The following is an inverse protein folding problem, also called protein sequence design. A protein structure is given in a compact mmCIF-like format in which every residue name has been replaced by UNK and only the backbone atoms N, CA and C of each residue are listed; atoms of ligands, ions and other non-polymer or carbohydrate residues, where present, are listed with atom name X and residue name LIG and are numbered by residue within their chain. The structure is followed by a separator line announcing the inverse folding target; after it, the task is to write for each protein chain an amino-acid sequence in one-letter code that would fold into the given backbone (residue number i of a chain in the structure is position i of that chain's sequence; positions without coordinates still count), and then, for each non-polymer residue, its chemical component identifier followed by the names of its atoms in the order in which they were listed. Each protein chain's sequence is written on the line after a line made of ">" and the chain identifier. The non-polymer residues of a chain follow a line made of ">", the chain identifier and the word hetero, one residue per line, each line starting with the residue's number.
data_IF_553222043742
#
_entry.id   IF_553222043742
#
_cell.length_a   1.000
_cell.length_b   1.000
_cell.length_c   1.000
_cell.angle_alpha   90.00
_cell.angle_beta   90.00
_cell.angle_gamma   90.00
#
_symmetry.space_group_name_H-M   'P 1'
#
loop_
_entity.id
_entity.type
_entity.pdbx_description
1 polymer ?
#
# COMPACT_ATOMS: atom_id res chain seq x y z
N UNK A 1 -2.42 -46.19 0.25
CA UNK A 1 -3.22 -45.37 -1.03
C UNK A 1 -4.13 -44.53 -0.55
N UNK A 2 -3.34 -43.34 -0.39
CA UNK A 2 -4.03 -42.07 -0.18
C UNK A 2 -5.33 -41.31 -1.31
N UNK A 3 -6.34 -40.96 -1.06
CA UNK A 3 -7.10 -40.69 -1.52
C UNK A 3 -6.86 -38.90 -2.04
N UNK A 4 -6.85 -39.36 -3.89
CA UNK A 4 -6.53 -37.92 -4.57
C UNK A 4 -7.58 -36.71 -4.67
N UNK A 5 -8.47 -36.95 -3.80
CA UNK A 5 -9.61 -36.06 -3.28
C UNK A 5 -9.02 -34.17 -3.26
N UNK A 6 -8.13 -34.27 -2.49
CA UNK A 6 -7.38 -32.99 -1.54
C UNK A 6 -6.49 -31.84 -2.96
N UNK A 7 -6.22 -32.78 -3.89
CA UNK A 7 -5.55 -31.73 -4.48
C UNK A 7 -6.82 -31.70 -5.43
N UNK A 8 -7.77 -32.07 -5.68
CA UNK A 8 -9.17 -31.99 -6.97
C UNK A 8 -9.69 -30.62 -6.17
N UNK A 9 -10.17 -30.46 -5.09
CA UNK A 9 -10.73 -29.63 -4.43
C UNK A 9 -9.97 -28.46 -4.57
N UNK A 10 -8.66 -28.54 -4.20
CA UNK A 10 -7.50 -27.15 -4.19
C UNK A 10 -7.66 -26.86 -5.59
N UNK A 11 -7.39 -28.14 -6.69
CA UNK A 11 -7.64 -27.37 -8.18
C UNK A 11 -8.88 -26.62 -8.55
N UNK A 12 -10.18 -27.03 -8.06
CA UNK A 12 -11.22 -26.81 -8.31
C UNK A 12 -11.29 -25.38 -7.61
N UNK A 13 -11.01 -25.01 -6.10
CA UNK A 13 -11.39 -23.91 -5.09
C UNK A 13 -10.26 -22.22 -6.45
N UNK A 14 -9.43 -23.10 -7.33
CA UNK A 14 -8.63 -22.05 -8.32
C UNK A 14 -9.35 -21.80 -9.51
N UNK A 15 -10.47 -22.55 -9.83
CA UNK A 15 -11.17 -22.47 -10.84
C UNK A 15 -12.01 -21.49 -10.50
N UNK A 16 -12.89 -22.14 -9.17
CA UNK A 16 -13.84 -20.94 -8.60
C UNK A 16 -13.55 -19.49 -8.44
N UNK A 17 -12.10 -19.21 -7.79
CA UNK A 17 -11.57 -18.00 -7.50
C UNK A 17 -10.93 -17.35 -9.28
N UNK A 18 -10.77 -18.21 -10.06
CA UNK A 18 -11.14 -17.59 -11.70
C UNK A 18 -12.41 -17.26 -12.40
N UNK A 19 -13.29 -17.90 -11.76
CA UNK A 19 -14.37 -17.16 -12.56
C UNK A 19 -15.24 -16.04 -11.63
N UNK A 20 -14.93 -15.54 -10.43
CA UNK A 20 -15.29 -14.34 -9.86
C UNK A 20 -14.45 -13.31 -10.45
N UNK A 21 -13.96 -13.06 -11.40
CA UNK A 21 -13.16 -12.02 -11.61
C UNK A 21 -13.50 -11.67 -12.83
N UNK A 22 -14.39 -11.77 -13.60
CA UNK A 22 -15.57 -10.91 -14.76
C UNK A 22 -16.39 -10.47 -14.54
N UNK A 23 -16.66 -9.23 -14.88
CA UNK A 23 -17.48 -8.19 -14.94
C UNK A 23 -18.49 -7.67 -13.93
N UNK A 24 -17.90 -7.39 -12.83
CA UNK A 24 -18.77 -6.07 -12.18
C UNK A 24 -18.85 -4.95 -12.96
N UNK A 25 -19.75 -3.86 -13.60
CA UNK A 25 -19.60 -2.90 -14.28
C UNK A 25 -18.93 -1.94 -13.02
N UNK A 26 -17.84 -1.19 -13.96
CA UNK A 26 -16.93 -0.42 -13.15
C UNK A 26 -18.03 0.77 -12.98
N UNK A 27 -18.59 1.09 -11.78
CA UNK A 27 -19.19 1.60 -10.75
C UNK A 27 -18.11 2.68 -10.79
N UNK A 28 -17.79 3.80 -11.89
CA UNK A 28 -17.03 4.95 -11.62
C UNK A 28 -17.56 5.44 -10.25
N UNK A 29 -16.90 5.22 -8.97
CA UNK A 29 -17.11 6.16 -7.84
C UNK A 29 -16.98 7.51 -7.96
N UNK A 30 -17.97 7.84 -8.53
CA UNK A 30 -18.04 10.02 -8.80
C UNK A 30 -17.61 10.16 -7.49
N UNK A 31 -17.22 10.37 -6.58
CA UNK A 31 -16.82 10.65 -5.41
C UNK A 31 -15.12 10.63 -4.89
N UNK A 32 -14.87 11.74 -4.34
CA UNK A 32 -13.38 11.45 -4.06
C UNK A 32 -13.63 11.01 -2.39
N UNK A 33 -12.55 10.59 -1.85
CA UNK A 33 -12.45 9.72 -0.12
C UNK A 33 -12.46 10.75 0.70
N UNK A 34 -12.57 12.16 0.26
CA UNK A 34 -12.90 13.55 1.36
C UNK A 34 -14.44 13.44 2.01
N UNK A 35 -14.63 14.02 2.98
CA UNK A 35 -15.67 14.79 3.58
C UNK A 35 -15.70 15.75 2.90
N UNK A 36 -17.19 16.55 3.08
CA UNK A 36 -17.66 17.60 2.54
C UNK A 36 -16.49 18.94 3.06
N UNK A 37 -16.18 19.25 4.00
CA UNK A 37 -15.24 19.47 5.01
C UNK A 37 -14.22 19.93 4.78
N UNK A 38 -13.66 18.93 4.16
CA UNK A 38 -12.23 19.27 3.38
C UNK A 38 -12.09 19.42 2.01
N UNK A 39 -13.66 19.86 1.19
CA UNK A 39 -13.75 20.35 0.14
C UNK A 39 -14.15 21.52 0.56
N UNK A 40 -14.98 22.33 1.26
CA UNK A 40 -15.14 23.53 1.68
C UNK A 40 -13.86 24.45 2.00
N UNK A 41 -12.85 24.06 2.60
CA UNK A 41 -11.27 24.91 2.46
C UNK A 41 -11.13 25.67 1.17
N UNK A 42 -11.46 26.53 1.09
CA UNK A 42 -10.66 27.10 0.19
C UNK A 42 -9.19 27.32 0.08
N UNK A 43 -9.05 26.55 -1.26
CA UNK A 43 -7.58 26.89 -1.51
C UNK A 43 -7.11 28.42 -2.03
N UNK A 44 -5.98 29.08 -1.76
CA UNK A 44 -5.47 30.07 -2.15
C UNK A 44 -5.35 30.11 -3.77
N UNK A 45 -5.46 30.81 -4.16
CA UNK A 45 -5.28 31.01 -5.71
C UNK A 45 -4.21 31.13 -6.31
N UNK A 46 -3.17 30.82 -5.30
CA UNK A 46 -1.30 30.81 -5.20
C UNK A 46 -1.21 29.49 -4.92
N UNK A 47 -1.82 28.18 -4.33
CA UNK A 47 -1.56 27.62 -3.42
C UNK A 47 -0.77 26.38 -4.29
N UNK A 48 0.63 26.42 -4.09
CA UNK A 48 1.76 25.60 -4.50
C UNK A 48 1.66 24.62 -4.09
N UNK A 49 1.51 23.30 -5.00
CA UNK A 49 1.90 21.69 -5.02
C UNK A 49 3.31 21.68 -5.04
N UNK A 50 3.83 21.09 -3.82
CA UNK A 50 5.17 20.91 -3.56
C UNK A 50 5.49 20.08 -5.07
N UNK A 51 6.21 21.29 -6.35
CA UNK A 51 6.61 20.22 -7.22
C UNK A 51 7.45 19.01 -7.61
N UNK A 52 7.97 18.55 -6.14
CA UNK A 52 9.32 17.94 -6.40
C UNK A 52 8.90 16.81 -5.14
N UNK A 53 7.60 16.76 -4.54
CA UNK A 53 7.16 15.09 -3.76
C UNK A 53 6.19 14.28 -4.42
N UNK A 54 7.00 13.67 -5.01
CA UNK A 54 5.91 12.52 -5.68
C UNK A 54 6.26 11.06 -4.93
N UNK A 55 5.60 10.48 -5.18
CA UNK A 55 5.27 9.54 -4.43
C UNK A 55 4.81 7.92 -5.31
N UNK A 56 5.89 7.20 -5.54
CA UNK A 56 4.93 6.04 -6.52
C UNK A 56 4.84 4.94 -6.09
N UNK A 57 5.04 4.95 -4.53
CA UNK A 57 4.94 3.66 -3.41
C UNK A 57 6.00 2.96 -3.24
N UNK A 58 7.26 3.52 -4.09
CA UNK A 58 8.55 2.23 -3.78
C UNK A 58 9.45 3.02 -2.89
N UNK A 59 9.36 4.32 -2.56
CA UNK A 59 10.16 5.22 -1.67
C UNK A 59 9.61 5.12 0.09
N UNK A 60 10.09 5.39 1.07
CA UNK A 60 10.11 5.74 2.36
C UNK A 60 8.59 6.45 2.76
N UNK A 61 7.40 6.08 2.61
CA UNK A 61 6.41 6.84 3.30
C UNK A 61 6.43 7.47 4.62
N UNK A 62 7.21 7.59 5.50
CA UNK A 62 7.33 8.01 6.55
C UNK A 62 8.01 9.16 6.05
N UNK A 63 8.97 9.46 5.42
CA UNK A 63 10.57 10.42 4.73
C UNK A 63 8.96 11.20 3.84
N UNK A 64 8.28 10.26 2.93
CA UNK A 64 7.32 11.21 2.31
C UNK A 64 6.41 12.22 2.99
N UNK A 65 5.94 11.72 4.21
CA UNK A 65 5.14 12.50 4.79
C UNK A 65 6.01 13.49 5.77
N UNK A 66 6.65 13.12 5.84
CA UNK A 66 7.99 13.96 7.04
C UNK A 66 7.80 15.26 6.13
N UNK A 67 8.63 14.88 4.62
CA UNK A 67 8.47 15.80 3.64
C UNK A 67 7.63 16.81 3.28
N UNK A 68 6.38 16.39 3.43
CA UNK A 68 5.47 17.00 3.22
C UNK A 68 4.59 18.17 4.14
N UNK A 69 4.98 17.37 5.58
CA UNK A 69 4.26 18.31 6.14
C UNK A 69 5.05 19.39 6.41
N UNK A 70 6.79 19.44 6.18
CA UNK A 70 7.37 20.33 6.39
C UNK A 70 7.48 21.45 5.04
N UNK A 71 6.38 20.91 4.01
CA UNK A 71 6.42 21.93 2.91
C UNK A 71 5.07 22.60 3.29
N UNK A 72 3.78 21.90 3.84
CA UNK A 72 2.68 22.61 4.57
C UNK A 72 2.97 23.26 5.36
N UNK A 73 4.14 23.44 6.24
CA UNK A 73 4.22 24.30 7.31
C UNK A 73 4.44 25.52 6.92
N UNK A 74 5.82 25.41 6.09
CA UNK A 74 6.13 26.91 4.88
C UNK A 74 4.72 27.32 4.19
N UNK A 75 3.79 26.45 3.76
CA UNK A 75 2.49 27.46 2.97
C UNK A 75 1.67 27.62 4.05
N UNK A 76 1.49 27.21 5.33
CA UNK A 76 0.25 27.45 6.59
C UNK A 76 -0.63 26.93 5.93
N UNK A 77 -0.92 25.63 5.45
CA UNK A 77 -2.18 24.76 5.30
C UNK A 77 -2.61 24.04 6.21
N UNK A 78 -4.22 24.70 5.63
CA UNK A 78 -5.11 23.83 6.70
C UNK A 78 -5.13 22.07 6.57
N UNK A 79 -5.80 21.64 7.33
CA UNK A 79 -6.02 20.27 7.43
C UNK A 79 -6.73 19.63 6.39
N UNK A 80 -8.10 20.73 5.58
CA UNK A 80 -8.33 20.14 4.10
C UNK A 80 -7.15 20.20 3.17
N UNK A 81 -6.47 21.95 3.19
CA UNK A 81 -5.79 22.20 2.18
C UNK A 81 -4.21 20.69 1.79
N UNK A 82 -4.17 20.20 3.02
CA UNK A 82 -3.46 19.03 3.42
C UNK A 82 -3.76 18.32 2.47
N UNK A 83 -4.96 17.48 2.89
CA UNK A 83 -5.78 16.31 2.21
C UNK A 83 -5.48 16.64 0.82
N UNK A 84 -5.84 17.28 0.28
CA UNK A 84 -5.99 17.94 -1.29
C UNK A 84 -4.78 18.38 -2.16
N UNK A 85 -3.88 18.42 -1.27
CA UNK A 85 -2.14 18.37 -2.07
C UNK A 85 -1.66 17.43 -1.69
N UNK A 86 -1.96 16.88 -0.73
CA UNK A 86 -0.97 15.42 -0.52
C UNK A 86 -1.61 14.29 -1.28
N UNK A 87 -3.06 14.24 -2.14
CA UNK A 87 -3.18 13.05 -3.21
C UNK A 87 -2.57 13.74 -4.37
N UNK A 88 -2.12 15.18 -4.78
CA UNK A 88 -1.01 15.50 -5.96
C UNK A 88 0.17 15.07 -6.08
N UNK A 89 0.12 14.38 -4.97
CA UNK A 89 1.97 13.90 -4.52
C UNK A 89 2.00 12.07 -5.25
N UNK A 90 0.41 11.66 -5.06
CA UNK A 90 0.74 10.83 -4.93
C UNK A 90 0.94 9.92 -7.09
N UNK A 91 1.49 8.75 -7.49
CA UNK A 91 1.67 8.31 -8.38
C UNK A 91 2.19 7.03 -8.26
N UNK A 92 1.47 6.57 -9.84
CA UNK A 92 1.18 4.58 -10.18
C UNK A 92 0.51 3.88 -8.87
N UNK A 93 0.93 3.23 -8.14
CA UNK A 93 0.52 2.06 -7.43
C UNK A 93 -0.12 2.77 -6.07
N UNK A 94 0.24 4.14 -5.62
CA UNK A 94 -0.33 5.35 -4.37
C UNK A 94 -1.70 5.65 -5.01
N UNK A 95 -1.53 6.37 -6.33
CA UNK A 95 -2.56 6.68 -6.75
C UNK A 95 -3.84 5.99 -6.88
N UNK A 96 -3.56 4.38 -7.33
CA UNK A 96 -4.58 3.34 -7.20
C UNK A 96 -5.00 2.78 -6.01
N UNK A 97 -4.10 2.61 -5.07
CA UNK A 97 -4.94 2.67 -3.33
C UNK A 97 -5.52 3.89 -2.75
N UNK A 98 -5.23 5.06 -3.19
CA UNK A 98 -5.85 6.53 -3.03
C UNK A 98 -7.21 5.77 -3.63
N UNK A 99 -7.45 5.78 -5.24
CA UNK A 99 -9.23 5.31 -5.85
C UNK A 99 -9.54 4.01 -5.58
N UNK A 100 -9.12 3.42 -4.26
CA UNK A 100 -9.40 1.97 -3.63
C UNK A 100 -10.35 2.43 -2.66
N UNK A 101 -9.92 3.50 -2.01
CA UNK A 101 -10.36 4.13 -0.89
C UNK A 101 -11.89 4.33 -0.80
N UNK A 102 -13.08 3.97 0.58
CA UNK A 102 -14.32 4.53 0.29
C UNK A 102 -14.58 5.54 0.46
N UNK A 103 -15.65 6.02 0.13
CA UNK A 103 -15.94 7.63 0.13
C UNK A 103 -16.16 8.18 1.25
N UNK A 104 -16.22 9.54 1.67
CA UNK A 104 -16.15 10.34 2.70
C UNK A 104 -15.28 9.40 3.61
N UNK A 105 -14.33 8.80 3.58
CA UNK A 105 -13.51 8.07 4.28
C UNK A 105 -12.54 9.08 5.18
N UNK A 106 -12.07 9.97 4.93
CA UNK A 106 -10.89 10.93 5.45
C UNK A 106 -11.42 12.33 5.63
N UNK A 107 -11.81 12.85 6.98
CA UNK A 107 -11.57 13.89 7.46
C UNK A 107 -11.43 14.82 7.84
N UNK A 108 -9.88 14.82 7.94
CA UNK A 108 -8.49 15.38 7.73
C UNK A 108 -7.18 15.04 7.67
N UNK A 109 -6.49 15.83 7.88
CA UNK A 109 -4.78 15.33 7.18
C UNK A 109 -4.53 13.98 8.42
N UNK A 110 -4.91 14.19 9.71
CA UNK A 110 -4.16 13.08 10.82
C UNK A 110 -4.57 11.80 10.43
N UNK A 111 -6.15 11.73 9.74
CA UNK A 111 -6.87 10.59 9.42
C UNK A 111 -6.40 9.86 8.25
N UNK A 112 -6.21 10.47 7.06
CA UNK A 112 -5.28 10.42 6.15
C UNK A 112 -3.74 9.67 6.07
N UNK A 113 -3.15 10.42 7.19
CA UNK A 113 -2.09 10.05 7.37
C UNK A 113 -1.78 8.70 7.63
N UNK A 114 -3.00 8.72 8.52
CA UNK A 114 -2.72 7.34 9.36
C UNK A 114 -3.02 5.72 8.44
N UNK A 115 -4.07 6.21 7.60
CA UNK A 115 -4.51 5.27 6.82
C UNK A 115 -3.39 5.05 5.72
N UNK A 116 -2.39 6.12 5.19
CA UNK A 116 -1.57 6.13 4.48
C UNK A 116 0.06 5.14 4.65
N UNK A 117 0.01 5.53 6.32
CA UNK A 117 0.89 4.43 7.21
C UNK A 117 0.51 3.57 7.29
N UNK A 118 -0.47 2.90 7.45
CA UNK A 118 -1.06 1.55 7.78
C UNK A 118 -1.07 0.61 6.57
N UNK A 119 -1.45 1.98 5.07
CA UNK A 119 -1.30 0.59 4.13
C UNK A 119 0.51 0.18 4.02
N UNK A 120 1.18 0.86 4.20
CA UNK A 120 2.43 0.33 4.50
C UNK A 120 2.99 -0.57 5.29
N UNK A 121 2.45 -1.15 6.33
CA UNK A 121 2.61 -1.63 7.46
C UNK A 121 1.83 -2.68 6.57
N UNK A 122 0.85 -3.08 5.75
CA UNK A 122 0.16 -4.35 5.04
C UNK A 122 0.72 -4.52 3.95
N UNK A 123 1.38 -3.48 2.91
CA UNK A 123 1.85 -3.68 1.97
C UNK A 123 2.97 -4.63 2.32
N UNK A 124 4.06 -4.04 3.40
CA UNK A 124 5.45 -4.87 3.90
C UNK A 124 5.06 -5.68 4.22
N UNK A 125 4.06 -6.19 4.95
CA UNK A 125 3.27 -7.42 5.48
C UNK A 125 3.38 -8.65 4.54
N UNK A 126 2.00 -8.45 2.88
CA UNK A 126 2.33 -8.87 2.10
C UNK A 126 3.73 -8.91 1.23
N UNK A 127 4.31 -8.35 1.06
CA UNK A 127 5.89 -8.17 0.32
C UNK A 127 6.79 -9.68 0.85
N UNK A 128 6.48 -9.70 2.18
CA UNK A 128 7.44 -10.39 2.97
C UNK A 128 6.29 -11.90 3.88
N UNK A 129 5.73 -12.47 2.90
CA UNK A 129 5.29 -13.55 3.32
C UNK A 129 6.15 -14.67 3.79
N UNK A 130 5.67 -15.65 4.63
CA UNK A 130 7.10 -16.85 4.70
C UNK A 130 6.67 -17.43 3.32
N UNK A 131 5.56 -17.50 2.63
CA UNK A 131 5.70 -18.37 0.86
C UNK A 131 6.68 -17.58 0.42
N UNK A 132 7.49 -16.30 0.59
CA UNK A 132 8.37 -15.59 -0.10
C UNK A 132 9.69 -16.19 0.43
N UNK A 133 10.08 -16.43 1.86
CA UNK A 133 11.12 -16.86 2.31
C UNK A 133 10.94 -18.56 1.44
N UNK A 134 10.49 -19.69 1.22
CA UNK A 134 9.92 -20.68 0.55
C UNK A 134 10.87 -20.82 -0.93
N UNK A 135 10.39 -19.50 -1.21
CA UNK A 135 10.68 -19.33 -2.77
C UNK A 135 12.09 -18.97 -3.14
N UNK A 136 13.30 -18.83 -2.23
CA UNK A 136 14.91 -18.75 -2.14
C UNK A 136 15.10 -20.04 -1.66
N UNK A 137 15.63 -20.43 -3.74
CA UNK A 137 16.46 -21.49 -3.55
C UNK A 137 18.02 -21.03 -4.39
N UNK A 138 18.63 -22.00 -3.96
CA UNK A 138 20.38 -21.57 -3.95
C UNK A 138 20.54 -21.73 -5.61
N UNK A 139 20.96 -20.84 -6.34
CA UNK A 139 21.02 -20.37 -7.63
C UNK A 139 22.48 -21.75 -8.05
N UNK A 140 21.92 -22.20 -9.22
CA UNK A 140 23.13 -22.62 -9.42
C UNK A 140 24.80 -22.00 -10.06
N UNK A 141 25.64 -22.42 -9.35
CA UNK A 141 26.77 -21.92 -9.31
C UNK A 141 26.93 -20.79 -7.96
N UNK A 142 26.17 -20.28 -7.25
CA UNK A 142 26.08 -19.78 -6.14
C UNK A 142 26.95 -20.20 -5.19
N UNK A 143 27.89 -19.58 -4.68
CA UNK A 143 28.29 -20.04 -3.17
C UNK A 143 27.26 -20.41 -2.10
N UNK A 144 27.24 -21.43 -1.64
CA UNK A 144 26.40 -21.58 -0.16
C UNK A 144 26.39 -20.03 0.63
N UNK A 145 27.39 -19.56 0.91
CA UNK A 145 27.83 -18.08 2.01
C UNK A 145 26.94 -17.10 1.49
N UNK A 146 26.55 -17.16 0.23
CA UNK A 146 25.63 -16.07 -0.42
C UNK A 146 24.42 -16.47 0.05
N UNK A 147 24.12 -17.80 -0.85
CA UNK A 147 23.26 -18.50 -0.69
C UNK A 147 21.92 -17.82 0.88
N UNK A 148 23.30 -18.65 1.94
CA UNK A 148 22.71 -18.07 3.35
C UNK A 148 22.32 -16.70 3.84
N UNK A 149 23.46 -15.64 3.27
CA UNK A 149 23.06 -14.52 3.49
C UNK A 149 22.27 -14.06 2.80
N UNK A 150 21.38 -14.50 1.47
CA UNK A 150 20.33 -13.66 1.33
C UNK A 150 19.20 -14.52 2.30
N UNK A 151 19.05 -15.74 2.29
CA UNK A 151 17.97 -15.90 3.24
C UNK A 151 18.07 -15.96 4.40
N UNK A 152 19.14 -16.07 5.47
CA UNK A 152 18.92 -15.00 6.39
C UNK A 152 18.30 -13.64 6.48
N UNK A 153 18.83 -12.83 5.56
CA UNK A 153 18.19 -11.53 5.35
C UNK A 153 17.07 -11.70 5.01
N UNK A 154 16.30 -12.42 4.42
CA UNK A 154 14.87 -12.79 3.96
C UNK A 154 14.02 -12.81 5.14
N UNK A 155 14.74 -13.53 6.21
CA UNK A 155 14.20 -14.77 7.12
C UNK A 155 14.13 -13.42 8.42
N UNK A 156 15.12 -12.52 8.49
CA UNK A 156 14.97 -11.41 9.57
C UNK A 156 13.84 -10.35 9.09
N UNK A 157 13.36 -10.01 7.75
CA UNK A 157 12.33 -9.11 7.76
C UNK A 157 10.89 -10.07 7.60
N UNK A 158 11.05 -11.19 7.73
CA UNK A 158 9.50 -11.47 7.86
C UNK A 158 8.82 -11.35 9.88
N UNK A 159 8.12 -10.72 9.80
CA UNK A 159 7.47 -10.78 11.31
C UNK A 159 7.56 -11.82 12.35
N UNK A 160 8.09 -12.52 12.66
CA UNK A 160 7.71 -13.77 13.13
C UNK A 160 6.86 -13.85 14.11
N UNK A 161 5.37 -14.34 13.55
CA UNK A 161 4.72 -15.14 14.49
C UNK A 161 5.58 -15.89 15.47
N UNK A 162 5.58 -15.55 16.62
CA UNK A 162 6.33 -16.45 17.82
C UNK A 162 4.57 -17.50 18.00
N UNK A 163 4.94 -18.27 17.51
CA UNK A 163 3.90 -19.52 17.94
C UNK A 163 4.90 -20.13 19.39
N UNK A 164 4.03 -19.86 20.40
CA UNK A 164 4.48 -20.86 21.65
C UNK A 164 2.85 -21.25 21.55
N UNK A 165 2.37 -22.43 21.80
CA UNK A 165 2.09 -23.80 21.98
C UNK A 165 1.15 -23.75 22.50
#
# INVERSE_FOLDING_TARGET
>A
MYPLTRLECLQKGLQDVQYQVIDAPAEEQTGIPFTEGVMEDELPVNCRTPTRVEYDGTSNPREHVSRFENAALLHRYTDGIKCRVFITTFARTAQQWFNQLPLAVIRNFQEFRSLFLHQLASSRMHQKTELSIFSIRQKEGEPLKEYLQRFNTAALEVPSATQEV
#
